data_IF_424770733553
#
_entry.id   IF_424770733553
#
_cell.length_a   1.000
_cell.length_b   1.000
_cell.length_c   1.000
_cell.angle_alpha   90.00
_cell.angle_beta   90.00
_cell.angle_gamma   90.00
#
_symmetry.space_group_name_H-M   'P 1'
#
loop_
_entity.id
_entity.type
_entity.pdbx_description
1 polymer ?
#
# COMPACT_ATOMS: atom_id res chain seq x y z
N UNK A 1 -4.80 -33.95 5.72
CA UNK A 1 -4.90 -33.78 6.90
C UNK A 1 -4.96 -32.44 7.15
N UNK A 2 -5.91 -32.20 8.57
CA UNK A 2 -6.35 -30.33 8.97
C UNK A 2 -5.48 -30.38 8.83
N UNK A 3 -4.07 -30.27 9.58
CA UNK A 3 -2.90 -29.30 9.64
C UNK A 3 -2.08 -28.85 8.46
N UNK A 4 -2.46 -29.88 7.41
CA UNK A 4 -1.92 -29.38 6.18
C UNK A 4 -2.74 -28.71 5.56
N UNK A 5 -4.37 -28.71 5.07
CA UNK A 5 -4.84 -27.64 5.13
C UNK A 5 -5.32 -25.95 5.70
N UNK A 6 -4.68 -25.88 7.30
CA UNK A 6 -4.18 -24.77 7.74
C UNK A 6 -3.31 -24.47 7.23
N UNK A 7 -2.24 -25.65 7.10
CA UNK A 7 -0.42 -24.34 6.11
C UNK A 7 -0.90 -24.14 4.85
N UNK A 8 -1.91 -24.45 4.21
CA UNK A 8 -1.85 -23.97 2.75
C UNK A 8 -2.80 -22.47 2.73
N UNK A 9 -3.84 -22.85 4.54
CA UNK A 9 -4.05 -20.97 4.07
C UNK A 9 -3.63 -20.06 4.89
N UNK A 10 -2.56 -20.57 5.64
CA UNK A 10 -1.10 -19.62 5.98
C UNK A 10 -0.87 -19.22 4.70
N UNK A 11 -0.52 -20.15 4.29
CA UNK A 11 0.85 -19.86 3.67
C UNK A 11 -0.17 -18.86 2.21
N UNK A 12 -1.13 -19.00 1.49
CA UNK A 12 -2.32 -17.86 0.86
C UNK A 12 -2.19 -16.56 1.44
N UNK A 13 -2.19 -16.72 3.01
CA UNK A 13 -2.44 -15.74 3.64
C UNK A 13 -1.04 -14.20 3.70
N UNK A 14 0.52 -15.45 3.24
CA UNK A 14 1.08 -14.31 2.85
C UNK A 14 1.36 -13.70 1.30
N UNK A 15 1.45 -15.01 0.59
CA UNK A 15 1.45 -15.12 -0.64
C UNK A 15 0.42 -13.62 -0.85
N UNK A 16 -0.52 -13.40 -0.86
CA UNK A 16 -1.44 -12.09 -1.29
C UNK A 16 -1.14 -11.04 -0.65
N UNK A 17 -1.05 -10.52 0.26
CA UNK A 17 0.10 -9.61 1.38
C UNK A 17 1.46 -9.07 0.22
N UNK A 18 2.11 -9.96 -0.12
CA UNK A 18 3.25 -9.90 -0.77
C UNK A 18 3.11 -9.51 -2.31
N UNK A 19 2.36 -9.58 -3.26
CA UNK A 19 1.83 -9.71 -3.89
C UNK A 19 1.22 -8.22 -4.28
N UNK A 20 0.53 -7.70 -3.11
CA UNK A 20 0.23 -6.75 -2.69
C UNK A 20 1.27 -5.34 -2.57
N UNK A 21 2.19 -5.62 -2.01
CA UNK A 21 2.89 -4.88 -1.54
C UNK A 21 4.25 -4.94 -2.54
N UNK A 22 4.21 -5.73 -3.18
CA UNK A 22 5.18 -5.20 -4.78
C UNK A 22 4.42 -4.04 -5.39
N UNK A 23 2.87 -3.91 -5.85
CA UNK A 23 2.25 -3.23 -6.21
C UNK A 23 2.76 -1.74 -5.65
N UNK A 24 2.54 -1.81 -4.22
CA UNK A 24 2.52 -0.75 -3.72
C UNK A 24 4.11 -0.12 -3.27
N UNK A 25 5.04 -0.98 -3.12
CA UNK A 25 6.24 -0.46 -2.85
C UNK A 25 7.07 0.33 -3.24
N UNK A 26 7.87 1.69 -2.58
CA UNK A 26 8.55 2.61 -3.44
C UNK A 26 10.18 1.64 -3.42
N UNK A 27 9.86 0.29 -2.39
CA UNK A 27 11.37 -0.11 -2.17
C UNK A 27 11.89 -0.85 -3.04
N UNK A 28 11.19 -0.99 -4.45
CA UNK A 28 11.75 -1.65 -5.97
C UNK A 28 12.26 -0.56 -6.54
N UNK A 29 13.30 -0.42 -7.19
CA UNK A 29 14.13 0.35 -7.73
C UNK A 29 13.20 0.57 -9.37
N UNK A 30 12.45 1.77 -9.40
CA UNK A 30 11.88 2.25 -10.44
C UNK A 30 10.26 1.79 -10.22
N UNK A 31 9.98 1.35 -9.15
CA UNK A 31 8.03 1.15 -9.11
C UNK A 31 8.02 2.50 -8.56
N UNK A 32 7.25 3.04 -9.16
CA UNK A 32 6.33 4.25 -9.09
C UNK A 32 4.63 4.01 -9.80
N UNK A 33 4.21 3.43 -8.69
CA UNK A 33 2.63 2.71 -9.06
C UNK A 33 1.53 3.45 -9.22
N UNK A 34 1.37 3.46 -11.10
CA UNK A 34 0.57 4.29 -10.99
C UNK A 34 -0.90 5.05 -10.61
N UNK A 35 -1.26 4.13 -9.88
CA UNK A 35 -2.43 4.23 -9.13
C UNK A 35 -2.20 5.54 -8.18
N UNK A 36 -0.76 5.65 -7.38
CA UNK A 36 -0.91 6.96 -6.69
C UNK A 36 -0.55 8.15 -7.49
N UNK A 37 -0.08 8.01 -8.53
CA UNK A 37 0.06 9.07 -9.87
C UNK A 37 -1.01 9.74 -10.28
N UNK A 38 -2.54 8.53 -10.05
CA UNK A 38 -3.75 9.04 -10.41
C UNK A 38 -4.50 9.36 -9.03
N UNK A 39 -4.30 9.01 -7.97
CA UNK A 39 -4.74 9.62 -6.95
C UNK A 39 -4.24 11.26 -6.76
N UNK A 40 -3.45 11.52 -6.75
CA UNK A 40 -2.69 12.76 -6.79
C UNK A 40 -3.10 13.67 -7.43
N UNK A 41 -3.37 13.65 -9.08
CA UNK A 41 -4.12 13.84 -10.07
C UNK A 41 -5.62 14.21 -9.86
N UNK A 42 -6.72 13.33 -9.25
CA UNK A 42 -7.47 13.38 -9.05
C UNK A 42 -7.99 14.17 -7.67
N UNK A 43 -7.07 14.14 -6.89
CA UNK A 43 -7.28 15.03 -5.69
C UNK A 43 -7.14 16.46 -6.16
N UNK A 44 -5.82 16.96 -6.95
CA UNK A 44 -5.69 17.98 -7.42
C UNK A 44 -6.95 18.32 -7.79
N UNK A 45 -7.53 17.50 -9.43
CA UNK A 45 -8.44 17.98 -9.95
C UNK A 45 -10.23 18.10 -9.07
N UNK A 46 -10.74 17.34 -7.77
CA UNK A 46 -11.54 17.47 -6.64
C UNK A 46 -11.55 18.76 -6.12
N UNK A 47 -10.91 19.57 -5.97
CA UNK A 47 -10.22 20.96 -5.35
C UNK A 47 -10.55 21.95 -6.24
N UNK A 48 -11.53 23.11 -6.62
CA UNK A 48 -11.82 23.80 -7.42
C UNK A 48 -11.97 25.03 -6.82
N UNK A 49 -10.95 25.90 -6.47
CA UNK A 49 -10.78 27.03 -5.47
C UNK A 49 -11.42 28.34 -6.46
N UNK A 50 -12.54 28.77 -6.01
CA UNK A 50 -12.98 30.24 -6.97
C UNK A 50 -11.93 31.02 -7.25
N UNK A 51 -11.13 31.41 -6.94
CA UNK A 51 -9.61 32.02 -6.96
C UNK A 51 -8.57 31.15 -7.27
N UNK A 52 -8.14 31.05 -8.72
CA UNK A 52 -7.02 30.13 -8.53
C UNK A 52 -5.70 31.26 -8.65
N UNK A 53 -5.24 31.27 -7.98
CA UNK A 53 -3.92 32.26 -7.79
C UNK A 53 -2.77 30.92 -7.94
N UNK A 54 -1.66 31.10 -8.58
CA UNK A 54 -0.22 30.24 -8.81
C UNK A 54 0.08 29.65 -6.73
N UNK A 55 -0.37 30.76 -6.20
CA UNK A 55 -0.40 30.12 -4.58
C UNK A 55 -1.46 28.99 -4.58
N UNK A 56 -1.90 28.86 -4.63
CA UNK A 56 -3.14 28.03 -3.99
C UNK A 56 -3.22 26.31 -4.90
N UNK A 57 -3.11 26.64 -6.46
CA UNK A 57 -2.45 25.63 -7.11
C UNK A 57 -0.99 25.07 -6.34
N UNK A 58 -0.30 25.60 -5.86
CA UNK A 58 1.08 24.93 -5.38
C UNK A 58 0.34 24.33 -4.17
N UNK A 59 0.06 24.61 -3.19
CA UNK A 59 -0.55 24.46 -1.92
C UNK A 59 -1.76 22.85 -2.67
N UNK A 60 -2.34 22.88 -3.34
CA UNK A 60 -3.41 21.48 -3.87
C UNK A 60 -2.26 20.68 -4.19
N UNK A 61 -1.02 20.95 -5.26
CA UNK A 61 -0.67 20.01 -5.52
C UNK A 61 0.34 19.54 -4.69
N UNK A 62 1.25 20.74 -3.89
CA UNK A 62 2.01 19.68 -2.42
C UNK A 62 0.85 18.81 -1.51
N UNK A 63 -0.36 19.16 -1.43
CA UNK A 63 -1.43 18.52 -0.33
C UNK A 63 -2.03 17.03 -0.71
N UNK A 64 -2.35 17.08 -2.40
CA UNK A 64 -2.38 16.04 -2.84
C UNK A 64 -1.02 15.18 -3.09
N UNK A 65 0.46 15.79 -3.02
CA UNK A 65 1.67 14.65 -3.45
C UNK A 65 1.50 14.09 -2.11
N UNK A 66 1.43 15.04 -1.03
CA UNK A 66 1.21 14.45 0.69
C UNK A 66 0.41 13.28 0.95
N UNK A 67 -1.13 13.37 0.26
CA UNK A 67 -2.13 12.17 0.50
C UNK A 67 -1.19 11.09 0.43
N UNK A 68 -0.90 11.04 -1.32
CA UNK A 68 -0.77 10.10 -2.29
C UNK A 68 0.96 9.59 -1.36
N UNK A 69 1.46 10.11 -1.28
CA UNK A 69 2.61 9.57 -0.23
C UNK A 69 2.39 8.63 1.09
N UNK A 70 1.16 8.81 2.16
CA UNK A 70 1.10 9.28 3.48
C UNK A 70 0.21 7.62 2.76
N UNK A 71 -0.98 7.35 1.82
CA UNK A 71 -1.51 6.80 1.50
C UNK A 71 -0.82 5.70 1.31
N UNK A 72 0.71 5.47 0.61
CA UNK A 72 1.51 4.45 -0.37
C UNK A 72 2.05 4.26 0.84
N UNK A 73 2.40 4.60 2.04
CA UNK A 73 3.66 4.46 3.23
C UNK A 73 2.36 3.35 4.46
N UNK A 74 1.19 3.80 4.38
CA UNK A 74 -0.04 3.08 5.19
C UNK A 74 -0.08 1.73 4.67
N UNK A 75 -0.35 1.54 3.19
CA UNK A 75 -0.47 0.62 2.54
C UNK A 75 0.40 -0.82 2.50
N UNK A 76 2.24 0.10 2.71
CA UNK A 76 3.35 -0.63 2.82
C UNK A 76 3.01 -1.26 4.17
N UNK A 77 3.47 -0.43 5.26
CA UNK A 77 3.36 -0.60 6.64
C UNK A 77 2.12 -1.61 6.85
N UNK A 78 1.13 -1.45 6.08
CA UNK A 78 0.11 -2.47 6.08
C UNK A 78 0.49 -3.90 6.03
N UNK A 79 0.65 -4.45 4.38
CA UNK A 79 1.39 -5.54 4.26
C UNK A 79 2.68 -6.09 4.49
N UNK A 80 3.49 -5.37 5.18
CA UNK A 80 4.48 -5.72 6.05
C UNK A 80 3.94 -6.51 7.35
N UNK A 81 3.35 -5.48 8.13
CA UNK A 81 2.79 -6.26 9.30
C UNK A 81 1.94 -7.86 9.19
N UNK A 82 1.00 -7.61 7.95
CA UNK A 82 0.05 -8.66 7.81
C UNK A 82 0.66 -9.87 7.34
N UNK A 83 2.43 -9.47 6.10
CA UNK A 83 3.28 -10.78 6.39
C UNK A 83 4.41 -11.32 7.16
N UNK A 84 4.25 -10.57 8.25
CA UNK A 84 5.17 -10.65 9.42
C UNK A 84 4.31 -11.65 10.27
N UNK A 85 2.84 -10.80 10.63
CA UNK A 85 2.12 -11.99 11.49
C UNK A 85 1.66 -13.47 10.92
N UNK A 86 1.36 -13.39 9.49
CA UNK A 86 1.29 -14.71 9.15
C UNK A 86 2.57 -15.49 8.96
N UNK A 87 3.67 -14.79 8.88
CA UNK A 87 4.77 -15.49 8.78
C UNK A 87 5.53 -16.55 10.44
N UNK A 88 4.52 -15.86 11.47
CA UNK A 88 4.80 -16.39 13.05
C UNK A 88 3.80 -17.23 13.12
N UNK A 89 2.35 -17.24 12.14
CA UNK A 89 1.66 -18.38 12.32
C UNK A 89 2.00 -19.32 11.58
N UNK A 90 2.51 -19.50 10.59
CA UNK A 90 3.37 -20.47 10.05
C UNK A 90 4.29 -21.39 10.59
N UNK A 91 5.36 -20.24 11.59
CA UNK A 91 5.97 -21.17 12.28
C UNK A 91 5.44 -22.03 13.26
N UNK A 92 4.50 -20.95 13.50
CA UNK A 92 3.89 -22.12 14.42
C UNK A 92 2.83 -23.50 14.43
N UNK A 93 2.45 -23.51 13.25
CA UNK A 93 1.78 -24.26 12.07
C UNK A 93 2.62 -25.40 11.90
N UNK A 94 3.47 -25.24 11.94
CA UNK A 94 4.59 -26.29 11.03
C UNK A 94 5.41 -26.84 12.20
N UNK A 95 5.68 -26.55 13.25
CA UNK A 95 6.42 -26.61 14.79
C UNK A 95 5.26 -27.77 15.68
N UNK A 96 4.28 -27.52 15.54
CA UNK A 96 3.66 -28.68 16.22
C UNK A 96 2.85 -29.18 15.31
#
# INVERSE_FOLDING_TARGET
SPHFKTTIKTVYKILCPVHQLQNVTTKVKNNQPITFKRMTNNLIDTVKPVASMDKTQQLLEGNAKNWAYTTQLILEQHYESLIEESIQELKNAVTH
#
